data_IF_866565974504
#
_entry.id   IF_866565974504
#
_cell.length_a   1.000
_cell.length_b   1.000
_cell.length_c   1.000
_cell.angle_alpha   90.00
_cell.angle_beta   90.00
_cell.angle_gamma   90.00
#
_symmetry.space_group_name_H-M   'P 1'
#
loop_
_entity.id
_entity.type
_entity.pdbx_description
1 polymer ?
#
# COMPACT_ATOMS: atom_id res chain seq x y z
N UNK A 1 47.82 11.64 1.22
CA UNK A 1 45.96 12.40 1.86
C UNK A 1 44.83 12.53 0.68
N UNK A 2 44.95 12.15 -0.25
CA UNK A 2 44.05 11.91 -1.12
C UNK A 2 43.07 10.24 -1.69
N UNK A 3 43.39 9.42 -0.59
CA UNK A 3 42.89 8.22 -0.56
C UNK A 3 41.32 7.68 0.77
N UNK A 4 41.77 8.65 1.34
CA UNK A 4 40.72 8.82 2.39
C UNK A 4 39.37 9.67 2.15
N UNK A 5 39.49 10.48 1.06
CA UNK A 5 38.19 11.26 0.54
C UNK A 5 37.48 10.52 -0.47
N UNK A 6 38.10 9.86 -1.13
CA UNK A 6 37.03 8.72 -2.38
C UNK A 6 35.94 7.67 -1.49
N UNK A 7 36.81 7.18 -0.23
CA UNK A 7 36.09 6.06 0.86
C UNK A 7 34.86 6.52 1.37
N UNK A 8 35.47 7.56 1.70
CA UNK A 8 34.06 8.48 2.68
C UNK A 8 32.71 8.50 1.37
N UNK A 9 33.05 9.02 0.13
CA UNK A 9 31.87 9.28 -0.49
C UNK A 9 31.20 8.01 -1.08
N UNK A 10 31.76 6.43 -0.60
CA UNK A 10 31.16 5.56 -0.96
C UNK A 10 30.13 5.20 0.25
N UNK A 11 30.63 5.47 1.16
CA UNK A 11 29.67 5.20 2.60
C UNK A 11 28.69 6.32 2.78
N UNK A 12 27.65 6.33 1.86
CA UNK A 12 26.37 6.84 2.22
C UNK A 12 25.76 6.49 4.08
N UNK A 13 25.59 7.20 5.14
CA UNK A 13 25.21 7.43 6.11
C UNK A 13 24.16 6.42 6.11
N UNK A 14 23.89 5.55 6.71
CA UNK A 14 22.94 4.78 6.89
C UNK A 14 21.89 5.20 7.18
N UNK A 15 20.74 5.91 6.23
CA UNK A 15 19.87 6.52 6.91
C UNK A 15 18.41 5.62 7.63
N UNK A 16 18.55 5.41 8.79
CA UNK A 16 17.64 4.86 9.63
C UNK A 16 16.36 5.14 9.12
N UNK A 17 15.44 6.35 8.28
CA UNK A 17 14.37 6.43 7.67
C UNK A 17 14.06 4.92 6.93
N UNK A 18 14.80 4.34 6.71
CA UNK A 18 14.60 2.77 5.81
C UNK A 18 14.33 1.59 6.74
N UNK A 19 14.81 1.98 7.51
CA UNK A 19 14.70 0.37 8.89
C UNK A 19 13.47 0.46 9.22
N UNK A 20 12.54 2.05 9.60
CA UNK A 20 11.93 2.20 10.14
C UNK A 20 10.57 1.04 10.16
N UNK A 21 10.45 0.68 8.82
CA UNK A 21 9.40 0.06 7.92
C UNK A 21 9.65 -1.60 8.29
N UNK A 22 10.55 -2.08 8.41
CA UNK A 22 11.07 -2.83 8.70
C UNK A 22 10.56 -3.46 10.26
N UNK A 23 11.20 -2.13 11.43
CA UNK A 23 11.29 -2.14 12.09
C UNK A 23 9.98 -2.28 13.11
N UNK A 24 9.12 -1.34 12.11
CA UNK A 24 7.64 -1.01 12.44
C UNK A 24 6.47 -2.79 12.02
N UNK A 25 7.30 -3.18 10.50
CA UNK A 25 6.17 -4.57 10.23
C UNK A 25 7.19 -5.79 11.39
N UNK A 26 8.19 -5.82 11.76
CA UNK A 26 8.48 -7.08 12.60
C UNK A 26 7.80 -6.79 13.99
N UNK A 27 7.92 -5.61 14.10
CA UNK A 27 7.51 -5.55 15.94
C UNK A 27 5.94 -5.37 15.86
N UNK A 28 5.13 -5.19 14.84
CA UNK A 28 3.74 -5.61 14.83
C UNK A 28 3.32 -7.30 14.52
N UNK A 29 4.53 -8.11 13.92
CA UNK A 29 4.17 -9.21 13.99
C UNK A 29 4.82 -10.16 15.20
N UNK A 30 6.05 -9.38 15.67
CA UNK A 30 6.35 -9.81 16.62
C UNK A 30 4.97 -10.37 17.97
N UNK A 31 4.69 -8.71 18.10
CA UNK A 31 3.87 -8.52 19.19
C UNK A 31 2.70 -8.80 19.32
N UNK A 32 1.82 -9.52 17.64
CA UNK A 32 0.85 -10.77 17.75
C UNK A 32 1.05 -12.04 17.44
N UNK A 33 2.02 -12.07 16.99
CA UNK A 33 2.88 -13.89 17.35
C UNK A 33 2.82 -14.01 18.99
N UNK A 34 2.92 -13.17 19.73
CA UNK A 34 3.30 -13.53 20.75
C UNK A 34 1.83 -13.50 21.28
N UNK A 35 1.01 -12.66 21.18
CA UNK A 35 -0.53 -12.63 21.73
C UNK A 35 -1.19 -13.76 20.87
N UNK A 36 -1.14 -13.98 19.82
CA UNK A 36 -1.50 -15.51 19.41
C UNK A 36 -0.81 -16.79 19.98
N UNK A 37 0.27 -17.00 20.40
CA UNK A 37 0.82 -17.97 21.40
C UNK A 37 0.43 -18.30 22.73
N UNK A 38 -0.11 -17.03 22.92
CA UNK A 38 -0.50 -16.74 24.62
C UNK A 38 -2.24 -16.99 24.77
N UNK A 39 -2.83 -17.07 23.69
CA UNK A 39 -4.43 -17.95 23.65
C UNK A 39 -5.44 -16.50 24.01
N UNK A 40 -4.82 -14.99 24.11
CA UNK A 40 -5.06 -14.29 23.88
C UNK A 40 -5.78 -13.63 23.15
N UNK A 41 -5.99 -13.83 21.83
CA UNK A 41 -6.62 -13.42 20.36
C UNK A 41 -7.52 -13.86 19.87
N UNK A 42 -8.74 -13.44 20.02
CA UNK A 42 -10.11 -14.43 19.36
C UNK A 42 -9.26 -14.37 17.65
N UNK A 43 -10.22 -15.95 17.26
CA UNK A 43 -9.45 -16.08 16.07
C UNK A 43 -9.44 -16.13 15.11
N UNK A 44 -10.50 -14.29 14.82
CA UNK A 44 -10.87 -13.79 13.77
C UNK A 44 -9.53 -12.67 13.46
N UNK A 45 -8.28 -12.83 13.94
CA UNK A 45 -7.30 -11.78 13.97
C UNK A 45 -6.12 -12.12 13.42
N UNK A 46 -6.30 -13.28 13.42
CA UNK A 46 -5.12 -14.01 13.03
C UNK A 46 -5.19 -14.07 10.86
N UNK A 47 -6.51 -14.21 10.73
CA UNK A 47 -7.34 -14.60 9.67
C UNK A 47 -6.96 -12.82 8.70
N UNK A 48 -7.40 -12.03 9.82
CA UNK A 48 -7.25 -10.74 9.03
C UNK A 48 -5.68 -10.02 8.96
N UNK A 49 -4.62 -10.64 9.85
CA UNK A 49 -3.44 -10.38 9.50
C UNK A 49 -2.99 -11.19 8.00
N UNK A 50 -3.23 -12.41 7.73
CA UNK A 50 -3.35 -13.14 6.58
C UNK A 50 -3.48 -12.15 5.31
N UNK A 51 -4.62 -11.54 5.44
CA UNK A 51 -5.25 -10.76 4.32
C UNK A 51 -4.43 -9.76 3.90
N UNK A 52 -4.04 -9.08 5.35
CA UNK A 52 -3.47 -7.51 4.96
C UNK A 52 -2.05 -8.40 4.84
N UNK A 53 -1.11 -9.48 5.10
CA UNK A 53 0.13 -9.50 4.71
C UNK A 53 0.08 -9.81 3.11
N UNK A 54 -0.95 -10.47 2.53
CA UNK A 54 -1.02 -10.64 1.33
C UNK A 54 -0.93 -9.63 0.63
N UNK A 55 -2.25 -8.64 1.49
CA UNK A 55 -2.68 -7.71 0.43
C UNK A 55 -1.41 -6.79 -0.13
N UNK A 56 -0.39 -6.35 0.94
CA UNK A 56 0.58 -5.67 0.92
C UNK A 56 1.71 -6.40 0.26
N UNK A 57 1.91 -7.56 0.20
CA UNK A 57 2.57 -8.18 -1.22
C UNK A 57 2.27 -8.17 -2.34
N UNK A 58 0.64 -7.89 -2.31
CA UNK A 58 0.59 -7.53 -4.15
C UNK A 58 0.97 -5.91 -4.29
N UNK A 59 0.13 -5.04 -2.77
CA UNK A 59 0.07 -3.98 -3.56
C UNK A 59 1.75 -3.14 -3.82
N UNK A 60 2.44 -3.92 -3.18
CA UNK A 60 4.06 -3.23 -3.18
C UNK A 60 5.14 -3.93 -4.24
N UNK A 61 4.41 -5.13 -5.04
CA UNK A 61 5.03 -5.80 -6.52
C UNK A 61 4.10 -4.81 -7.43
N UNK A 62 2.82 -4.63 -7.35
CA UNK A 62 2.11 -3.51 -8.45
C UNK A 62 2.61 -2.43 -8.21
N UNK A 63 3.20 -1.99 -7.08
CA UNK A 63 3.84 -0.66 -6.87
C UNK A 63 4.84 -0.16 -7.58
N UNK A 64 5.74 -1.16 -7.97
CA UNK A 64 7.34 -1.51 -8.55
C UNK A 64 6.87 -0.76 -9.64
N UNK A 65 5.61 -1.90 -10.36
CA UNK A 65 5.36 -1.79 -11.97
C UNK A 65 4.02 0.13 -11.67
N UNK A 66 3.34 0.44 -11.11
CA UNK A 66 2.92 1.19 -11.26
C UNK A 66 3.72 3.35 -11.17
N UNK A 67 4.16 2.55 -9.75
CA UNK A 67 5.02 3.78 -8.95
C UNK A 67 5.95 3.88 -9.46
N UNK A 68 7.12 3.38 -10.18
CA UNK A 68 8.45 3.23 -10.17
C UNK A 68 8.63 3.14 -12.01
N UNK A 69 7.93 2.08 -12.07
CA UNK A 69 8.61 2.42 -13.61
C UNK A 69 7.65 2.97 -14.21
N UNK A 70 6.03 3.41 -14.02
CA UNK A 70 5.19 4.32 -15.01
C UNK A 70 4.29 3.99 -15.71
N UNK A 71 4.17 2.58 -15.79
CA UNK A 71 3.52 1.67 -16.38
C UNK A 71 1.72 1.74 -15.28
N UNK A 72 0.87 1.12 -16.33
CA UNK A 72 -0.24 0.91 -15.69
C UNK A 72 -0.70 -0.52 -16.07
N UNK A 73 -0.58 -1.01 -14.98
CA UNK A 73 -1.37 -2.57 -15.02
C UNK A 73 -2.05 -3.18 -14.65
N UNK A 74 -3.21 -4.15 -15.15
CA UNK A 74 -4.59 -4.38 -14.40
C UNK A 74 -4.65 -6.24 -14.47
N UNK A 75 -3.88 -6.52 -14.77
CA UNK A 75 -3.44 -8.19 -14.75
C UNK A 75 -2.73 -8.48 -13.32
N UNK A 76 -2.60 -8.02 -12.55
CA UNK A 76 -1.91 -8.45 -11.33
C UNK A 76 -2.52 -10.03 -10.09
N UNK A 77 -4.12 -9.84 -10.47
CA UNK A 77 -5.26 -10.77 -9.90
C UNK A 77 -4.51 -12.11 -10.69
N UNK A 78 -4.72 -12.14 -12.20
CA UNK A 78 -3.91 -13.18 -12.92
C UNK A 78 -2.86 -13.95 -13.32
N UNK A 79 -1.60 -13.17 -12.57
CA UNK A 79 -0.47 -13.90 -11.88
C UNK A 79 -0.69 -14.29 -10.72
N UNK A 80 -1.21 -13.60 -9.65
CA UNK A 80 -2.25 -14.31 -8.20
C UNK A 80 -2.68 -15.21 -8.51
N UNK A 81 -3.40 -15.65 -9.85
CA UNK A 81 -4.40 -16.77 -9.72
C UNK A 81 -3.50 -17.97 -10.44
N UNK A 82 -2.28 -17.50 -11.46
CA UNK A 82 -1.45 -18.67 -11.66
C UNK A 82 -0.76 -19.43 -10.41
N UNK A 83 -0.48 -18.12 -9.93
CA UNK A 83 0.37 -18.56 -8.62
C UNK A 83 -0.38 -19.65 -7.21
N UNK A 84 -1.70 -19.19 -7.28
CA UNK A 84 -2.63 -19.76 -6.09
C UNK A 84 -2.74 -21.13 -6.86
N UNK A 85 -3.33 -21.47 -7.97
CA UNK A 85 -3.43 -22.97 -8.88
C UNK A 85 -2.10 -23.23 -9.00
N UNK A 86 -1.17 -22.90 -9.16
CA UNK A 86 0.19 -24.01 -9.45
C UNK A 86 0.55 -24.30 -8.35
N UNK A 87 0.85 -23.59 -7.51
CA UNK A 87 1.60 -23.85 -5.95
C UNK A 87 0.52 -24.70 -5.01
N UNK A 88 -0.92 -24.42 -4.92
CA UNK A 88 -1.77 -25.04 -4.04
C UNK A 88 -1.90 -26.63 -4.89
N UNK A 89 -1.74 -26.39 -6.24
CA UNK A 89 -1.74 -28.17 -6.73
C UNK A 89 0.20 -28.88 -6.42
N UNK A 90 0.97 -28.41 -6.59
CA UNK A 90 2.56 -28.59 -5.74
C UNK A 90 2.20 -29.05 -4.48
N UNK A 91 1.11 -28.31 -3.83
CA UNK A 91 1.07 -28.55 -2.22
C UNK A 91 -0.09 -29.88 -1.87
N UNK A 92 -0.71 -29.64 -2.98
CA UNK A 92 -1.88 -30.92 -2.78
C UNK A 92 -1.14 -31.88 -3.34
N UNK A 93 -0.12 -32.26 -4.35
CA UNK A 93 0.78 -33.97 -4.90
C UNK A 93 1.69 -33.92 -3.81
N UNK A 94 2.24 -33.02 -2.78
CA UNK A 94 3.27 -33.23 -1.79
C UNK A 94 3.01 -33.43 -0.58
N UNK A 95 1.62 -32.78 -0.46
CA UNK A 95 0.90 -33.05 0.94
C UNK A 95 0.16 -34.24 0.93
N UNK A 96 0.68 -35.56 0.11
CA UNK A 96 -0.58 -36.70 0.43
C UNK A 96 -1.13 -37.10 1.72
N UNK A 97 -0.53 -36.31 3.18
CA UNK A 97 -1.13 -36.90 3.88
C UNK A 97 -2.70 -36.12 4.30
N UNK A 98 -3.00 -37.23 4.69
CA UNK A 98 -4.94 -36.47 5.51
C UNK A 98 -4.53 -35.20 6.62
N UNK A 99 -4.47 -34.24 6.40
CA UNK A 99 -5.19 -33.20 6.89
C UNK A 99 -4.31 -32.45 7.99
N UNK A 100 -3.27 -33.51 8.87
CA UNK A 100 -2.66 -33.18 10.35
C UNK A 100 -1.46 -32.00 10.24
N UNK A 101 -0.66 -31.84 9.25
CA UNK A 101 0.64 -31.22 9.66
C UNK A 101 1.05 -31.05 8.49
N UNK A 102 0.84 -29.61 7.75
CA UNK A 102 1.32 -29.05 6.44
C UNK A 102 2.74 -28.80 6.50
N UNK A 103 3.49 -29.68 5.84
CA UNK A 103 5.45 -29.51 6.11
C UNK A 103 5.17 -28.33 5.28
N UNK A 104 6.23 -27.46 6.39
CA UNK A 104 6.78 -26.14 5.97
C UNK A 104 7.90 -26.23 4.60
N UNK A 105 8.58 -27.31 4.51
CA UNK A 105 9.43 -28.02 3.24
C UNK A 105 8.66 -27.75 2.03
N UNK A 106 7.03 -28.33 2.19
CA UNK A 106 6.30 -28.65 1.25
C UNK A 106 6.03 -27.29 0.66
N UNK A 107 5.29 -26.62 1.65
CA UNK A 107 5.09 -24.89 1.32
C UNK A 107 6.26 -23.90 0.83
N UNK A 108 6.73 -24.31 0.86
CA UNK A 108 8.65 -23.29 0.46
C UNK A 108 8.65 -23.82 -0.92
N UNK A 109 8.76 -24.98 -1.45
CA UNK A 109 8.23 -25.64 -2.67
C UNK A 109 7.56 -25.31 -3.67
N UNK A 110 6.04 -25.06 -2.84
CA UNK A 110 4.96 -24.60 -3.52
C UNK A 110 4.86 -23.08 -4.22
N UNK A 111 5.66 -22.12 -2.80
CA UNK A 111 5.99 -20.75 -3.13
C UNK A 111 6.73 -20.28 -3.89
N UNK A 112 7.81 -21.48 -4.07
CA UNK A 112 8.87 -21.15 -5.66
C UNK A 112 8.27 -21.51 -6.77
N UNK A 113 7.49 -23.14 -6.51
CA UNK A 113 7.21 -23.31 -7.77
C UNK A 113 5.78 -22.38 -8.29
N UNK A 114 4.82 -21.95 -7.82
CA UNK A 114 3.97 -21.01 -7.66
C UNK A 114 4.38 -19.47 -8.33
N UNK A 115 5.43 -19.02 -7.60
CA UNK A 115 5.80 -18.08 -7.78
C UNK A 115 7.04 -17.80 -9.53
N UNK A 116 7.57 -18.90 -9.55
CA UNK A 116 8.61 -18.86 -10.83
C UNK A 116 7.39 -19.07 -11.97
N UNK A 117 6.42 -19.97 -12.23
CA UNK A 117 5.44 -20.04 -12.92
C UNK A 117 4.85 -18.61 -13.30
N UNK A 118 4.21 -18.31 -12.25
CA UNK A 118 3.66 -16.80 -12.54
C UNK A 118 4.82 -15.27 -13.06
N UNK A 119 6.07 -15.46 -13.01
CA UNK A 119 7.27 -15.12 -13.88
C UNK A 119 7.38 -15.04 -14.79
N UNK A 120 7.31 -16.39 -15.48
CA UNK A 120 7.31 -17.29 -16.29
C UNK A 120 6.14 -16.62 -17.47
N UNK A 121 5.15 -16.44 -17.18
CA UNK A 121 3.95 -15.80 -17.54
C UNK A 121 4.06 -14.68 -17.87
N UNK A 122 4.72 -13.72 -16.58
CA UNK A 122 5.09 -12.46 -17.01
C UNK A 122 6.01 -12.15 -17.88
N UNK A 123 7.18 -13.20 -18.09
CA UNK A 123 7.80 -12.79 -19.12
C UNK A 123 6.97 -12.72 -20.63
N UNK A 124 6.50 -14.01 -20.65
CA UNK A 124 5.62 -14.30 -21.71
C UNK A 124 4.80 -13.15 -22.54
N UNK A 125 3.71 -12.74 -21.46
CA UNK A 125 3.29 -11.46 -21.41
C UNK A 125 3.77 -10.26 -21.69
N UNK A 126 4.76 -10.08 -20.64
CA UNK A 126 5.57 -8.86 -21.03
C UNK A 126 6.39 -8.56 -22.21
N UNK A 127 6.42 -9.70 -22.77
CA UNK A 127 7.17 -9.61 -23.98
C UNK A 127 6.78 -8.42 -25.17
N UNK A 128 4.79 -9.01 -25.50
CA UNK A 128 4.24 -8.17 -26.44
C UNK A 128 3.55 -6.84 -25.83
N UNK A 129 3.21 -6.94 -24.03
CA UNK A 129 2.25 -6.48 -23.86
C UNK A 129 3.41 -4.87 -23.64
N UNK A 130 4.60 -4.85 -23.24
CA UNK A 130 5.59 -4.01 -22.86
C UNK A 130 6.05 -2.68 -24.22
N UNK A 131 5.05 -3.10 -25.54
CA UNK A 131 5.22 -2.91 -27.03
C UNK A 131 4.31 -1.98 -26.26
N UNK A 132 3.40 -2.07 -26.04
CA UNK A 132 2.13 -0.71 -25.64
C UNK A 132 2.18 0.25 -24.44
N UNK A 133 1.99 1.26 -24.64
CA UNK A 133 1.83 2.12 -23.77
C UNK A 133 0.53 3.02 -23.38
N UNK A 134 0.78 3.26 -21.79
CA UNK A 134 -0.11 3.78 -21.34
C UNK A 134 -1.42 2.84 -21.28
N UNK A 135 -2.94 3.35 -21.34
CA UNK A 135 -4.10 2.57 -20.83
C UNK A 135 -3.93 1.30 -21.96
N UNK A 136 -3.63 1.39 -23.37
CA UNK A 136 -3.69 0.16 -24.07
C UNK A 136 -2.22 -1.11 -23.20
N UNK A 137 -1.64 -0.39 -22.02
CA UNK A 137 -0.83 -2.07 -21.71
C UNK A 137 -2.01 -2.20 -20.63
N UNK A 138 -2.62 -1.41 -19.87
CA UNK A 138 -3.53 -1.65 -19.02
C UNK A 138 -4.57 -2.77 -19.41
N UNK A 139 -5.26 -2.07 -20.44
CA UNK A 139 -6.49 -3.33 -21.31
C UNK A 139 -6.00 -5.23 -21.90
N UNK A 140 -4.61 -4.42 -21.98
CA UNK A 140 -3.84 -6.02 -22.88
C UNK A 140 -3.61 -6.82 -21.35
N UNK A 141 -3.21 -6.05 -20.27
CA UNK A 141 -2.79 -7.03 -18.96
C UNK A 141 -4.33 -7.56 -18.30
N UNK A 142 -5.14 -6.55 -18.26
CA UNK A 142 -6.41 -6.72 -17.84
C UNK A 142 -7.14 -8.20 -18.55
N UNK A 143 -7.22 -7.86 -19.82
CA UNK A 143 -7.48 -9.12 -20.56
C UNK A 143 -6.99 -10.43 -20.26
N UNK A 144 -5.97 -10.46 -20.62
CA UNK A 144 -4.69 -11.56 -19.89
C UNK A 144 -4.77 -11.89 -18.23
N UNK A 145 -5.12 -11.43 -17.40
CA UNK A 145 -6.01 -11.89 -16.13
C UNK A 145 -7.43 -12.21 -16.51
N UNK A 146 -8.60 -11.78 -17.12
CA UNK A 146 -9.30 -12.70 -17.38
C UNK A 146 -9.75 -14.37 -18.25
N UNK A 147 -8.54 -13.84 -19.10
CA UNK A 147 -8.21 -14.74 -20.23
C UNK A 147 -7.42 -16.55 -19.34
N UNK A 148 -6.79 -15.95 -18.39
CA UNK A 148 -6.28 -17.02 -17.38
C UNK A 148 -7.26 -17.52 -16.58
N UNK A 149 -8.08 -16.38 -15.79
CA UNK A 149 -9.05 -17.23 -14.91
C UNK A 149 -9.89 -17.72 -15.84
N UNK A 150 -10.20 -17.37 -16.94
CA UNK A 150 -11.28 -18.28 -17.94
C UNK A 150 -10.48 -19.46 -17.88
N UNK A 151 -9.30 -19.66 -18.54
CA UNK A 151 -8.72 -20.94 -18.38
C UNK A 151 -8.60 -22.08 -17.75
N UNK A 152 -8.06 -21.43 -16.70
CA UNK A 152 -7.92 -22.29 -15.35
C UNK A 152 -9.69 -23.00 -14.87
N UNK A 153 -10.84 -21.95 -15.14
CA UNK A 153 -11.98 -22.22 -14.80
C UNK A 153 -12.43 -23.82 -15.38
N UNK A 154 -12.09 -23.73 -17.12
CA UNK A 154 -12.54 -24.41 -18.25
C UNK A 154 -11.40 -26.07 -17.95
N UNK A 155 -10.47 -25.66 -17.30
CA UNK A 155 -9.25 -26.91 -17.30
C UNK A 155 -10.18 -28.08 -16.44
N UNK A 156 -9.56 -29.46 -16.67
CA UNK A 156 -10.84 -30.74 -16.16
C UNK A 156 -10.29 -30.62 -14.41
N UNK A 157 -11.49 -30.78 -14.31
CA UNK A 157 -11.83 -31.21 -12.88
C UNK A 157 -10.50 -31.84 -11.79
N UNK A 158 -9.89 -32.92 -12.82
CA UNK A 158 -8.49 -33.58 -11.99
C UNK A 158 -7.15 -32.51 -11.97
N UNK A 159 -7.45 -31.56 -12.76
CA UNK A 159 -6.07 -31.03 -12.78
C UNK A 159 -6.42 -29.69 -11.61
N UNK A 160 -7.60 -29.31 -11.96
CA UNK A 160 -7.50 -27.70 -11.05
C UNK A 160 -8.94 -27.66 -10.18
N UNK A 161 -9.78 -28.62 -10.13
CA UNK A 161 -10.69 -28.54 -9.58
C UNK A 161 -12.19 -27.72 -10.70
N UNK A 162 -11.74 -27.55 -11.77
CA UNK A 162 -12.81 -26.99 -12.72
C UNK A 162 -13.30 -25.90 -11.98
N UNK A 163 -14.99 -25.80 -11.98
CA UNK A 163 -16.04 -24.46 -11.33
C UNK A 163 -15.88 -24.52 -10.16
N UNK A 164 -15.70 -26.20 -9.34
CA UNK A 164 -15.54 -26.38 -8.61
C UNK A 164 -14.73 -25.61 -7.19
N UNK A 165 -13.28 -25.61 -7.87
CA UNK A 165 -12.07 -24.89 -7.03
C UNK A 165 -11.09 -25.83 -7.04
N UNK A 166 -9.81 -25.63 -5.97
CA UNK A 166 -9.12 -26.87 -6.48
C UNK A 166 -9.27 -26.99 -4.53
N UNK A 167 -9.28 -27.79 -4.24
CA UNK A 167 -8.88 -27.98 -2.58
C UNK A 167 -6.75 -28.32 -2.43
N UNK A 168 -7.15 -27.49 -1.53
CA UNK A 168 -5.45 -26.80 -0.91
C UNK A 168 -5.70 -27.48 0.22
N UNK A 169 -4.14 -27.73 0.87
CA UNK A 169 -3.96 -28.04 2.48
C UNK A 169 -4.38 -27.04 3.17
N UNK A 170 -4.55 -26.74 4.06
CA UNK A 170 -4.56 -25.57 5.01
C UNK A 170 -3.75 -26.01 6.44
N UNK A 171 -2.98 -24.74 6.17
CA UNK A 171 -1.93 -24.38 7.25
C UNK A 171 -3.04 -23.79 8.86
N UNK A 172 -2.08 -24.11 9.81
CA UNK A 172 -2.79 -23.71 11.26
C UNK A 172 -2.56 -22.08 10.99
N UNK A 173 -3.82 -21.20 11.35
CA UNK A 173 -3.95 -19.95 11.22
C UNK A 173 -3.17 -18.91 12.39
N UNK A 174 -2.86 -19.73 13.21
CA UNK A 174 -1.63 -19.45 14.36
C UNK A 174 -0.43 -19.26 13.76
N UNK A 175 0.17 -19.79 12.85
CA UNK A 175 1.54 -19.82 12.20
C UNK A 175 1.42 -19.03 11.10
N UNK A 176 0.27 -19.02 10.41
CA UNK A 176 0.09 -18.91 8.86
C UNK A 176 0.82 -17.05 8.92
N UNK A 177 -0.02 -16.51 9.50
CA UNK A 177 0.26 -15.04 9.33
C UNK A 177 1.66 -14.87 9.34
N UNK A 178 2.33 -15.95 10.57
CA UNK A 178 4.19 -15.32 10.66
C UNK A 178 4.96 -15.38 9.18
N UNK A 179 4.47 -16.67 8.77
CA UNK A 179 5.42 -16.65 7.46
C UNK A 179 5.03 -15.82 6.28
N UNK A 180 3.60 -15.65 6.72
CA UNK A 180 3.14 -14.52 5.35
C UNK A 180 3.70 -13.30 5.73
N UNK A 181 3.81 -12.65 6.89
CA UNK A 181 4.62 -11.68 7.29
C UNK A 181 6.30 -11.91 6.77
N UNK A 182 6.39 -12.91 7.20
CA UNK A 182 8.20 -13.21 6.38
C UNK A 182 8.39 -12.38 5.15
N UNK A 183 6.97 -13.53 4.48
CA UNK A 183 7.62 -13.09 2.66
C UNK A 183 6.93 -11.41 2.49
N UNK A 184 6.40 -10.65 3.57
CA UNK A 184 6.19 -9.60 3.57
C UNK A 184 7.54 -8.53 3.33
N UNK A 185 8.76 -9.03 4.42
CA UNK A 185 9.55 -8.63 4.83
C UNK A 185 10.57 -8.97 3.28
N UNK A 186 10.44 -10.38 2.82
CA UNK A 186 11.11 -10.42 1.82
C UNK A 186 11.09 -9.45 0.63
N UNK A 187 9.45 -9.70 0.32
CA UNK A 187 9.25 -9.05 -0.76
C UNK A 187 9.86 -7.49 -0.26
N UNK A 188 9.78 -6.94 0.40
CA UNK A 188 9.53 -5.27 1.04
C UNK A 188 11.46 -5.29 0.46
N UNK A 189 12.42 -6.43 1.12
CA UNK A 189 13.40 -6.41 1.09
C UNK A 189 14.26 -6.16 -0.52
N UNK A 190 13.54 -7.19 -0.98
CA UNK A 190 14.09 -7.73 -2.37
C UNK A 190 13.68 -6.07 -3.72
N UNK A 191 12.29 -5.70 -3.57
CA UNK A 191 11.73 -4.34 -3.71
C UNK A 191 12.44 -3.34 -3.31
N UNK A 192 12.96 -3.47 -2.23
CA UNK A 192 13.99 -1.18 -2.00
C UNK A 192 15.35 -1.85 -2.51
N UNK A 193 15.86 -3.10 -2.42
CA UNK A 193 17.29 -3.67 -2.88
C UNK A 193 17.52 -3.14 -4.29
N UNK A 194 16.48 -3.63 -4.92
CA UNK A 194 16.13 -3.30 -6.99
C UNK A 194 16.13 -1.79 -6.75
N UNK A 195 15.34 -1.06 -6.01
CA UNK A 195 15.03 0.03 -6.77
C UNK A 195 16.25 1.40 -5.96
N UNK A 196 17.05 0.68 -5.09
CA UNK A 196 18.28 1.51 -4.73
C UNK A 196 19.50 1.22 -5.20
N UNK A 197 19.64 0.01 -5.95
CA UNK A 197 20.79 -0.26 -7.07
C UNK A 197 20.88 0.95 -8.18
N UNK A 198 22.04 0.05 -9.28
CA UNK A 198 22.33 0.75 -10.41
C UNK A 198 20.51 0.72 -11.11
N UNK A 199 20.07 -0.44 -11.31
CA UNK A 199 18.96 -0.81 -12.10
C UNK A 199 18.16 0.12 -11.52
N UNK A 200 17.45 0.38 -10.79
CA UNK A 200 16.66 1.21 -10.31
C UNK A 200 16.32 2.85 -10.16
N UNK A 201 17.57 3.44 -10.63
CA UNK A 201 18.18 4.45 -10.79
C UNK A 201 18.01 4.40 -13.11
N UNK A 202 18.36 3.19 -13.55
CA UNK A 202 17.73 3.11 -14.69
C UNK A 202 16.29 2.69 -14.89
N UNK A 203 15.00 2.49 -13.97
CA UNK A 203 13.79 1.83 -13.68
C UNK A 203 13.11 3.99 -13.90
N UNK A 204 13.97 4.62 -12.62
CA UNK A 204 13.17 5.54 -12.47
C UNK A 204 13.63 6.53 -13.55
N UNK A 205 14.69 6.63 -14.72
CA UNK A 205 15.09 6.99 -15.74
C UNK A 205 14.30 7.27 -16.79
N UNK A 206 13.45 5.95 -17.01
CA UNK A 206 12.97 5.27 -17.97
C UNK A 206 11.29 5.92 -17.29
N UNK A 207 11.17 5.80 -16.38
CA UNK A 207 9.95 6.13 -16.00
C UNK A 207 10.10 8.15 -16.30
N UNK A 208 9.96 8.52 -15.63
CA UNK A 208 11.19 10.44 -16.03
C UNK A 208 10.99 10.58 -17.48
N UNK A 209 11.99 9.88 -18.43
CA UNK A 209 11.44 9.74 -19.65
C UNK A 209 11.98 8.78 -20.80
N UNK A 210 11.12 8.32 -21.48
CA UNK A 210 11.57 6.69 -21.73
C UNK A 210 12.35 7.11 -23.05
N UNK A 211 12.62 8.31 -23.76
CA UNK A 211 13.31 8.78 -24.90
C UNK A 211 15.08 8.96 -24.71
N UNK A 212 14.66 9.79 -23.79
CA UNK A 212 15.54 10.14 -22.96
C UNK A 212 17.03 9.07 -22.52
N UNK A 213 16.37 8.01 -21.71
CA UNK A 213 16.71 7.04 -21.59
C UNK A 213 17.24 6.04 -22.29
N UNK A 214 16.44 6.23 -23.26
CA UNK A 214 16.82 5.51 -24.62
C UNK A 214 18.44 5.74 -25.42
N UNK A 215 17.98 7.17 -25.35
CA UNK A 215 19.58 8.18 -25.85
C UNK A 215 20.34 7.95 -25.26
N UNK A 216 20.23 8.01 -24.04
CA UNK A 216 21.59 7.57 -23.42
C UNK A 216 21.97 6.22 -23.31
N UNK A 217 21.57 5.35 -23.71
CA UNK A 217 22.44 3.29 -23.83
C UNK A 217 21.16 2.59 -22.82
N UNK A 218 20.22 3.40 -22.11
CA UNK A 218 19.42 2.75 -21.59
C UNK A 218 18.72 1.16 -22.45
N UNK A 219 18.09 -0.07 -22.19
CA UNK A 219 17.82 -0.65 -22.50
C UNK A 219 16.18 -0.90 -22.04
N UNK A 220 15.28 0.07 -22.58
CA UNK A 220 14.53 0.16 -21.74
C UNK A 220 13.42 -1.09 -21.79
N UNK A 221 13.60 -1.92 -22.62
CA UNK A 221 13.04 -3.48 -23.09
C UNK A 221 13.27 -4.30 -21.68
N UNK A 222 14.58 -4.18 -21.50
CA UNK A 222 15.06 -5.15 -20.68
C UNK A 222 14.38 -5.30 -18.80
N UNK A 223 14.52 -3.06 -19.03
CA UNK A 223 14.30 -2.85 -17.30
C UNK A 223 12.83 -2.88 -17.21
N UNK A 224 11.82 -2.61 -18.32
CA UNK A 224 10.34 -2.82 -18.55
C UNK A 224 9.94 -4.62 -17.62
N UNK A 225 10.74 -4.86 -18.57
CA UNK A 225 10.62 -6.84 -18.71
C UNK A 225 10.86 -7.33 -17.18
N UNK A 226 11.93 -6.66 -16.64
CA UNK A 226 12.82 -7.02 -15.31
C UNK A 226 11.49 -6.76 -14.44
N UNK A 227 11.07 -5.25 -13.99
CA UNK A 227 9.80 -4.96 -13.38
C UNK A 227 8.61 -5.95 -13.09
N UNK A 228 8.79 -6.08 -14.28
CA UNK A 228 7.18 -6.71 -14.81
C UNK A 228 7.42 -7.75 -14.52
N UNK A 229 8.75 -9.05 -14.30
CA UNK A 229 8.29 -10.40 -14.12
C UNK A 229 8.80 -10.45 -12.51
N UNK A 230 9.65 -9.58 -11.84
CA UNK A 230 9.54 -9.66 -10.37
C UNK A 230 8.21 -8.91 -9.75
N UNK A 231 7.70 -8.32 -10.36
CA UNK A 231 6.45 -7.96 -9.89
C UNK A 231 5.74 -9.39 -10.00
N UNK A 232 5.29 -9.96 -11.34
CA UNK A 232 4.81 -11.04 -11.26
C UNK A 232 4.99 -12.24 -10.20
N UNK A 233 6.59 -12.34 -10.23
CA UNK A 233 6.93 -13.28 -9.30
C UNK A 233 6.37 -13.35 -7.77
N UNK A 234 6.49 -11.93 -7.08
CA UNK A 234 5.67 -12.08 -6.13
C UNK A 234 4.13 -12.02 -5.87
N UNK A 235 3.65 -11.39 -7.16
CA UNK A 235 2.36 -11.91 -7.36
C UNK A 235 1.61 -13.28 -7.60
N UNK A 236 2.54 -14.01 -8.09
CA UNK A 236 2.68 -15.71 -7.37
C UNK A 236 2.67 -15.98 -6.19
N UNK A 237 3.72 -15.53 -5.22
CA UNK A 237 3.92 -16.18 -3.96
C UNK A 237 2.64 -15.79 -3.19
N UNK A 238 2.39 -14.29 -3.43
CA UNK A 238 1.15 -13.75 -2.83
C UNK A 238 -0.23 -14.66 -2.94
N UNK A 239 -0.42 -15.29 -4.43
CA UNK A 239 -1.73 -16.62 -4.80
C UNK A 239 -1.26 -17.29 -3.87
N UNK A 240 0.00 -18.07 -3.95
CA UNK A 240 -0.20 -19.50 -3.19
C UNK A 240 -0.27 -19.26 -1.67
N UNK A 241 0.53 -17.76 -1.05
CA UNK A 241 0.19 -17.84 -0.08
C UNK A 241 -1.55 -17.89 0.29
N UNK A 242 -2.29 -17.11 -0.40
CA UNK A 242 -3.46 -17.06 -0.36
C UNK A 242 -4.57 -18.30 -0.46
N UNK A 243 -3.72 -19.59 -1.08
CA UNK A 243 -3.99 -20.93 -1.25
C UNK A 243 -3.92 -21.52 -0.14
N UNK A 244 -3.25 -21.16 0.99
CA UNK A 244 -3.06 -21.82 2.23
C UNK A 244 -4.29 -21.24 3.19
N UNK A 245 -4.48 -20.37 2.81
CA UNK A 245 -5.76 -19.32 3.84
C UNK A 245 -6.87 -19.89 3.46
N UNK A 246 -7.46 -20.74 2.21
CA UNK A 246 -8.49 -20.79 1.74
C UNK A 246 -8.49 -22.95 2.13
N UNK A 247 -9.89 -22.95 1.90
CA UNK A 247 -10.35 -24.47 2.19
C UNK A 247 -10.56 -24.82 0.37
N UNK A 248 -10.56 -24.47 -0.20
CA UNK A 248 -10.42 -24.49 -1.65
C UNK A 248 -10.45 -22.58 -2.76
N UNK A 249 -9.53 -23.06 -3.44
CA UNK A 249 -9.28 -21.63 -4.26
C UNK A 249 -10.21 -22.00 -5.64
N UNK A 250 -10.97 -20.87 -5.52
CA UNK A 250 -12.35 -20.71 -6.70
C UNK A 250 -11.15 -19.83 -8.03
N UNK A 251 -11.21 -19.91 -9.23
CA UNK A 251 -10.75 -19.11 -10.08
C UNK A 251 -11.47 -17.31 -10.34
N UNK A 252 -13.11 -17.42 -9.72
CA UNK A 252 -14.08 -16.54 -9.49
C UNK A 252 -13.55 -14.83 -8.86
N UNK A 253 -12.66 -15.66 -7.90
CA UNK A 253 -11.94 -14.81 -6.56
C UNK A 253 -11.22 -13.92 -7.54
N UNK A 254 -10.36 -14.43 -8.67
CA UNK A 254 -9.42 -13.68 -9.08
C UNK A 254 -9.92 -13.09 -10.30
N UNK A 255 -10.90 -12.11 -10.35
CA UNK A 255 -11.61 -11.42 -11.22
C UNK A 255 -10.92 -9.87 -11.86
N UNK A 256 -11.00 -8.97 -12.64
CA UNK A 256 -11.02 -7.61 -12.98
C UNK A 256 -10.88 -6.83 -11.71
N UNK A 257 -12.47 -6.84 -10.56
CA UNK A 257 -12.42 -6.21 -9.91
C UNK A 257 -11.31 -6.32 -8.47
N UNK A 258 -10.55 -7.43 -8.48
CA UNK A 258 -9.52 -7.47 -7.27
C UNK A 258 -8.35 -7.10 -7.70
N UNK A 259 -8.26 -7.07 -9.41
CA UNK A 259 -6.86 -6.33 -9.77
C UNK A 259 -6.94 -4.68 -9.75
N UNK A 260 -8.67 -4.38 -9.75
CA UNK A 260 -8.42 -2.72 -9.36
C UNK A 260 -8.46 -2.34 -7.91
N UNK A 261 -8.78 -3.35 -6.87
CA UNK A 261 -8.43 -3.19 -5.70
C UNK A 261 -7.02 -3.42 -5.31
N UNK A 262 -6.37 -3.72 -6.01
CA UNK A 262 -4.74 -3.89 -5.51
C UNK A 262 -4.22 -3.05 -6.13
N UNK A 263 -4.62 -1.96 -7.16
CA UNK A 263 -4.53 -1.00 -8.10
C UNK A 263 -4.91 0.67 -7.58
N UNK A 264 -5.88 0.49 -6.61
CA UNK A 264 -6.32 1.56 -5.82
C UNK A 264 -5.30 1.17 -4.36
N UNK A 265 -4.99 0.39 -4.07
CA UNK A 265 -4.24 0.49 -2.83
C UNK A 265 -2.48 1.38 -3.37
N UNK A 266 -2.57 0.67 -4.19
CA UNK A 266 -1.09 1.92 -4.93
C UNK A 266 -1.50 2.64 -5.49
N UNK A 267 -2.36 3.55 -6.07
CA UNK A 267 -2.66 4.27 -5.89
C UNK A 267 -2.55 5.50 -5.03
N UNK A 268 -3.80 5.27 -4.11
CA UNK A 268 -4.08 5.86 -2.81
C UNK A 268 -2.64 5.64 -1.92
N UNK A 269 -2.00 4.94 -1.44
CA UNK A 269 -0.68 4.90 -1.53
C UNK A 269 0.34 6.05 -1.72
N UNK A 270 -0.20 6.58 -2.81
CA UNK A 270 0.82 7.52 -3.50
C UNK A 270 1.82 6.93 -4.43
N UNK A 271 1.83 7.38 -5.40
CA UNK A 271 2.94 7.08 -6.57
C UNK A 271 3.88 7.51 -6.17
N UNK A 272 5.08 6.83 -6.46
CA UNK A 272 6.82 6.82 -6.39
C UNK A 272 6.77 7.00 -4.67
N UNK A 273 5.79 6.18 -3.93
CA UNK A 273 6.22 6.25 -2.45
C UNK A 273 6.27 4.25 -2.08
N UNK A 274 7.55 4.01 -1.49
CA UNK A 274 7.28 2.30 -0.93
C UNK A 274 6.31 2.24 -0.08
N UNK A 275 6.07 3.11 1.08
CA UNK A 275 5.77 3.21 2.45
C UNK A 275 4.08 3.46 2.30
N UNK A 276 4.09 3.79 0.84
CA UNK A 276 2.12 4.50 1.07
C UNK A 276 1.19 3.10 0.59
N UNK A 277 2.24 1.95 -0.45
CA UNK A 277 1.02 0.83 -0.55
C UNK A 277 0.61 0.07 0.38
N UNK A 278 1.87 -0.21 1.47
CA UNK A 278 1.88 -0.39 2.54
C UNK A 278 0.71 0.01 3.68
N UNK A 279 0.51 1.38 4.26
CA UNK A 279 -0.25 1.57 4.70
C UNK A 279 -1.82 1.84 3.78
N UNK A 280 -2.10 1.78 2.97
CA UNK A 280 -2.99 1.68 2.23
C UNK A 280 -3.35 0.04 2.18
N UNK A 281 -2.54 -0.38 1.49
CA UNK A 281 -2.89 -1.85 1.54
C UNK A 281 -3.99 -2.58 2.96
N UNK A 282 -3.00 -1.77 3.94
CA UNK A 282 -3.07 -2.33 5.55
C UNK A 282 -4.87 -1.85 5.52
N UNK A 283 -5.13 -0.75 5.04
CA UNK A 283 -5.94 0.38 5.65
C UNK A 283 -7.65 0.09 4.97
N UNK A 284 -7.27 -0.21 3.77
CA UNK A 284 -8.08 -0.92 2.74
C UNK A 284 -8.75 -2.52 3.19
N UNK A 285 -7.91 -3.24 3.09
CA UNK A 285 -8.23 -4.33 3.65
C UNK A 285 -8.83 -4.56 5.18
N UNK A 286 -8.59 -3.68 6.07
CA UNK A 286 -8.80 -3.86 7.52
C UNK A 286 -10.37 -3.05 7.20
N UNK A 287 -10.59 -2.33 6.71
CA UNK A 287 -12.04 -1.46 6.63
C UNK A 287 -13.15 -2.94 5.31
N UNK A 288 -12.26 -3.25 4.41
CA UNK A 288 -13.41 -4.14 4.06
C UNK A 288 -13.32 -5.31 5.00
N UNK A 289 -12.86 -6.14 5.23
CA UNK A 289 -12.90 -7.10 6.37
C UNK A 289 -13.73 -6.62 7.82
N UNK A 290 -13.87 -5.54 7.85
CA UNK A 290 -14.47 -5.27 9.18
C UNK A 290 -16.30 -4.17 8.44
N UNK A 291 -15.93 -4.03 7.55
CA UNK A 291 -17.33 -3.83 6.95
C UNK A 291 -17.99 -5.07 6.80
N UNK A 292 -17.31 -6.15 6.24
CA UNK A 292 -18.44 -7.77 5.81
C UNK A 292 -18.82 -8.60 7.34
N UNK A 293 -18.03 -7.72 8.47
CA UNK A 293 -18.51 -8.10 9.59
C UNK A 293 -19.33 -7.55 10.29
N UNK A 294 -19.48 -6.14 10.21
CA UNK A 294 -20.99 -5.23 10.56
C UNK A 294 -22.07 -4.89 9.58
N UNK A 295 -21.88 -5.43 8.61
CA UNK A 295 -23.17 -5.39 7.30
C UNK A 295 -23.20 -6.79 7.01
N UNK A 296 -24.37 -7.61 7.70
CA UNK A 296 -24.77 -8.66 7.88
C UNK A 296 -26.03 -8.77 7.84
N UNK A 297 -26.77 -9.95 7.24
CA UNK A 297 -28.15 -9.74 6.20
C UNK A 297 -28.60 -8.98 5.35
N UNK A 298 -29.54 -8.27 5.15
CA UNK A 298 -29.92 -7.57 4.12
C UNK A 298 -29.53 -6.29 4.18
N UNK A 299 -28.67 -5.73 4.91
CA UNK A 299 -27.25 -4.84 4.67
C UNK A 299 -25.98 -5.28 3.79
N UNK A 300 -25.65 -6.29 3.72
CA UNK A 300 -24.81 -7.25 3.20
C UNK A 300 -24.64 -6.84 1.41
N UNK A 301 -25.95 -6.46 1.03
CA UNK A 301 -26.03 -5.48 -0.70
C UNK A 301 -25.39 -4.45 -0.44
N UNK A 302 -25.50 -3.20 0.32
CA UNK A 302 -24.94 -2.34 0.98
C UNK A 302 -23.27 -2.38 0.96
N UNK A 303 -22.70 -3.04 1.43
CA UNK A 303 -21.26 -3.54 1.75
C UNK A 303 -20.52 -2.53 0.65
N UNK A 304 -20.81 -3.30 -0.86
CA UNK A 304 -19.44 -2.53 -1.43
C UNK A 304 -19.87 -1.25 -1.76
N UNK A 305 -21.28 -0.75 -1.77
CA UNK A 305 -21.58 0.51 -1.52
C UNK A 305 -20.65 1.51 -0.66
N UNK A 306 -20.69 1.39 0.16
CA UNK A 306 -20.27 1.98 1.59
C UNK A 306 -18.60 2.23 1.43
N UNK A 307 -18.15 0.37 1.24
CA UNK A 307 -16.77 0.65 0.80
C UNK A 307 -16.54 1.55 -0.44
N UNK A 308 -17.04 1.63 -1.39
CA UNK A 308 -16.76 2.66 -2.46
C UNK A 308 -16.94 3.79 -2.20
N UNK A 309 -18.06 4.31 -1.71
CA UNK A 309 -18.20 5.52 -0.99
C UNK A 309 -16.73 5.86 -0.31
N UNK A 310 -16.45 5.22 1.38
CA UNK A 310 -15.44 5.75 1.99
C UNK A 310 -14.40 5.46 0.89
N UNK A 311 -13.89 4.74 -0.25
CA UNK A 311 -12.47 5.03 -0.80
C UNK A 311 -12.46 5.89 -1.40
N UNK A 312 -13.84 6.45 -2.01
CA UNK A 312 -13.58 7.94 -3.21
C UNK A 312 -13.76 9.19 -2.35
N UNK A 313 -14.63 9.18 -0.98
CA UNK A 313 -14.35 10.51 -0.30
C UNK A 313 -12.54 10.14 0.45
N UNK A 314 -11.90 9.12 0.38
CA UNK A 314 -10.28 9.23 0.67
C UNK A 314 -9.34 9.58 -0.37
N UNK A 315 -9.93 9.19 -1.50
CA UNK A 315 -9.21 9.83 -2.89
C UNK A 315 -9.23 11.15 -2.82
N UNK A 316 -10.47 11.62 -2.72
CA UNK A 316 -11.27 12.65 -2.97
C UNK A 316 -10.21 13.77 -1.88
N UNK A 317 -10.30 13.78 -0.75
CA UNK A 317 -9.61 14.19 0.56
C UNK A 317 -8.12 14.00 0.27
N UNK A 318 -7.25 13.11 -0.08
CA UNK A 318 -5.73 13.59 -0.62
C UNK A 318 -5.64 13.83 -2.03
N UNK A 319 -6.61 13.97 -2.68
CA UNK A 319 -5.93 14.25 -3.74
C UNK A 319 -6.67 15.68 -4.43
N UNK A 320 -8.05 16.27 -3.98
CA UNK A 320 -8.98 17.35 -4.36
C UNK A 320 -7.72 18.73 -3.96
N UNK A 321 -7.57 19.59 -4.89
CA UNK A 321 -6.83 20.70 -4.61
C UNK A 321 -7.19 21.90 -3.78
N UNK A 322 -8.24 21.99 -3.57
CA UNK A 322 -9.22 22.60 -3.06
C UNK A 322 -8.85 22.55 -1.37
N UNK A 323 -8.83 21.04 -1.06
CA UNK A 323 -8.29 20.62 0.23
C UNK A 323 -7.23 20.62 0.70
N UNK A 324 -6.31 21.17 -0.06
CA UNK A 324 -4.62 21.46 0.27
C UNK A 324 -4.54 22.25 1.68
N UNK A 325 -5.51 23.56 1.90
CA UNK A 325 -4.97 24.29 2.52
C UNK A 325 -5.67 23.80 3.91
N UNK A 326 -6.74 22.80 3.97
CA UNK A 326 -7.23 22.49 5.33
C UNK A 326 -6.17 21.15 5.50
N UNK A 327 -5.76 20.36 4.51
CA UNK A 327 -5.25 19.57 4.90
C UNK A 327 -3.67 19.67 5.31
N UNK A 328 -3.00 20.77 5.17
CA UNK A 328 -1.83 21.88 5.22
C UNK A 328 -1.88 22.03 6.95
N UNK A 329 -3.11 22.45 7.18
CA UNK A 329 -3.70 23.31 8.55
C UNK A 329 -3.68 22.00 9.55
N UNK A 330 -3.97 21.06 9.04
CA UNK A 330 -4.03 19.99 10.28
C UNK A 330 -2.81 18.53 10.03
N UNK A 331 -2.13 18.87 9.47
CA UNK A 331 -1.11 17.87 9.20
C UNK A 331 -0.37 17.94 10.35
N UNK A 332 -0.48 16.75 11.34
CA UNK A 332 0.60 15.95 12.37
C UNK A 332 1.97 16.05 12.17
N UNK A 333 2.17 16.32 10.90
CA UNK A 333 3.74 16.16 10.41
C UNK A 333 3.93 17.55 11.57
N UNK A 334 3.68 18.19 11.33
CA UNK A 334 4.04 19.55 12.14
C UNK A 334 3.97 19.38 13.46
N UNK A 335 3.22 18.65 14.03
CA UNK A 335 3.46 18.41 15.71
C UNK A 335 4.50 17.67 16.07
N UNK A 336 5.34 17.13 15.22
CA UNK A 336 6.48 16.31 15.27
C UNK A 336 7.84 17.24 14.94
N UNK A 337 7.56 18.27 13.80
CA UNK A 337 8.78 18.89 13.08
C UNK A 337 8.90 19.82 14.16
N UNK A 338 10.33 19.63 14.48
CA UNK A 338 11.08 20.53 15.73
C UNK A 338 11.31 22.07 14.70
N UNK A 339 10.72 23.27 15.25
CA UNK A 339 10.93 24.39 14.41
C UNK A 339 12.25 24.80 14.36
N UNK A 340 12.50 25.33 13.61
CA UNK A 340 13.83 25.15 13.16
C UNK A 340 14.05 26.92 13.89
N UNK A 341 14.98 27.33 13.95
CA UNK A 341 15.00 28.27 15.25
C UNK A 341 15.08 29.89 14.21
N UNK A 342 14.59 30.00 12.85
CA UNK A 342 14.30 31.13 12.50
C UNK A 342 12.60 30.51 12.33
N UNK A 343 12.06 29.77 12.44
CA UNK A 343 10.35 29.82 12.52
C UNK A 343 9.83 29.78 14.20
N UNK A 344 10.98 29.94 15.08
CA UNK A 344 10.65 30.15 16.41
C UNK A 344 10.69 31.37 17.13
N UNK A 345 12.02 32.44 15.87
CA UNK A 345 11.84 33.97 16.10
C UNK A 345 10.70 34.06 15.50
N UNK A 346 10.18 34.06 14.21
CA UNK A 346 8.95 34.18 13.67
C UNK A 346 7.42 34.22 14.39
N UNK A 347 7.60 32.97 14.81
CA UNK A 347 6.31 32.98 16.20
C UNK A 347 6.28 33.71 17.08
N UNK A 348 7.88 33.98 17.24
CA UNK A 348 7.81 34.89 19.08
C UNK A 348 7.41 36.45 18.50
N UNK A 349 7.63 36.67 17.44
CA UNK A 349 7.66 38.08 17.01
C UNK A 349 5.92 38.28 16.66
N UNK A 350 5.35 37.39 15.98
CA UNK A 350 3.96 37.33 15.66
C UNK A 350 3.37 37.10 16.84
N UNK A 351 3.58 36.65 17.84
CA UNK A 351 2.79 37.03 19.31
C UNK A 351 3.16 37.80 20.53
N UNK A 352 4.33 38.98 19.95
CA UNK A 352 4.51 40.34 20.18
C UNK A 352 3.58 41.07 19.19
N UNK A 353 3.62 40.80 17.97
CA UNK A 353 2.60 41.73 17.62
C UNK A 353 1.18 41.47 17.79
N UNK A 354 0.75 40.55 18.00
CA UNK A 354 -0.72 40.07 18.62
C UNK A 354 -0.94 40.85 19.73
N UNK A 355 0.01 40.82 20.86
CA UNK A 355 0.11 41.09 22.30
C UNK A 355 -0.25 43.01 21.81
N UNK A 356 0.24 43.14 21.31
CA UNK A 356 0.71 45.00 21.21
C UNK A 356 -0.92 45.34 20.59
N UNK A 357 -1.06 44.93 19.13
CA UNK A 357 -2.28 45.01 18.85
C UNK A 357 -3.75 44.59 19.53
N UNK A 358 -3.60 43.75 20.69
CA UNK A 358 -4.80 43.58 22.08
C UNK A 358 -4.41 44.35 22.92
N UNK A 359 -3.23 45.18 22.82
CA UNK A 359 -3.07 46.18 23.78
C UNK A 359 -3.99 47.55 23.47
N UNK A 360 -2.95 48.03 22.11
CA UNK A 360 -4.03 48.85 21.40
C UNK A 360 -5.55 49.18 21.13
N UNK A 361 -6.15 47.86 21.15
CA UNK A 361 -7.74 47.72 20.65
C UNK A 361 -8.24 48.47 22.33
N UNK A 362 -7.24 47.74 23.75
CA UNK A 362 -8.04 47.57 25.14
C UNK A 362 -7.85 49.12 25.35
N UNK A 363 -6.67 49.62 24.44
CA UNK A 363 -6.65 51.28 25.31
C UNK A 363 -7.84 52.55 24.59
N UNK A 364 -7.75 51.91 22.95
CA UNK A 364 -8.93 52.56 22.25
C UNK A 364 -10.78 52.04 23.30
N UNK A 365 -10.67 51.11 23.42
CA UNK A 365 -12.00 50.66 24.27
C UNK A 365 -11.82 51.25 25.61
N UNK A 366 -11.03 51.81 26.54
CA UNK A 366 -11.05 52.93 27.20
C UNK A 366 -11.16 53.97 26.94
N UNK A 367 -10.26 54.60 26.21
CA UNK A 367 -10.82 55.81 26.02
C UNK A 367 -12.31 56.55 25.19
N UNK A 368 -12.99 55.63 24.38
CA UNK A 368 -13.93 55.27 23.91
C UNK A 368 -15.14 55.45 25.49
N UNK A 369 -14.73 54.73 25.85
CA UNK A 369 -15.61 54.43 27.78
C UNK A 369 -15.74 55.63 28.54
N UNK A 370 -14.54 56.32 28.45
CA UNK A 370 -14.29 57.88 28.99
C UNK A 370 -14.84 58.88 28.11
N UNK A 371 -15.19 58.89 27.41
CA UNK A 371 -15.23 59.60 25.95
C UNK A 371 -17.08 59.84 26.52
N UNK A 372 -17.23 58.77 26.33
CA UNK A 372 -18.92 58.28 26.75
C UNK A 372 -19.51 58.55 28.12
N UNK A 373 -18.37 58.24 28.93
CA UNK A 373 -19.14 58.94 30.04
C UNK A 373 -18.78 60.88 30.20
N UNK A 374 -18.10 61.13 29.78
CA UNK A 374 -18.37 62.61 29.66
C UNK A 374 -18.95 63.16 29.34
N UNK A 375 -19.43 62.40 27.90
CA UNK A 375 -20.68 63.22 27.26
C UNK A 375 -21.68 62.94 27.73
N UNK A 376 -22.04 61.72 28.52
CA UNK A 376 -23.68 61.39 29.73
C UNK A 376 -23.62 62.05 30.45
N UNK A 377 -22.04 62.76 31.96
CA UNK A 377 -21.66 64.26 32.31
C UNK A 377 -22.68 65.16 31.60
N UNK A 378 -21.90 65.79 30.73
CA UNK A 378 -22.30 67.03 30.32
C UNK A 378 -24.25 66.74 29.98
N UNK A 379 -24.64 66.01 29.32
CA UNK A 379 -25.91 65.50 29.27
C UNK A 379 -26.55 65.83 30.39
N UNK A 380 -26.15 65.69 31.58
CA UNK A 380 -26.73 65.71 32.35
C UNK A 380 -27.17 66.75 33.12
N UNK A 381 -25.59 67.48 33.36
CA UNK A 381 -25.50 68.96 33.75
C UNK A 381 -26.30 69.82 32.92
N UNK A 382 -26.64 69.63 31.54
CA UNK A 382 -27.75 70.56 30.84
C UNK A 382 -29.30 70.61 30.99
N UNK A 383 -29.66 69.58 31.78
CA UNK A 383 -30.68 69.12 32.06
C UNK A 383 -31.02 69.59 33.86
N UNK A 384 -30.04 70.04 34.77
CA UNK A 384 -30.26 70.39 35.49
C UNK A 384 -29.89 72.29 35.47
N UNK A 385 -29.84 72.88 34.54
CA UNK A 385 -30.31 74.17 34.14
C UNK A 385 -30.96 74.51 33.82
N UNK A 386 -32.21 73.47 33.53
CA UNK A 386 -33.43 74.32 32.75
C UNK A 386 -34.86 73.97 34.01
#
# INVERSE_FOLDING_TARGET
>A
MRKNHTENLLRQPIRWKYYINYIAITAVTVLFAVLSLTGNIKSTYPGLLEKIGIAIILASSLGMVVSFLGELSLGHAGFMCIGAFVGGKVASMLDATDGSTVNIGVMLIAILAGGAVAALFGILIGIPALRLRGDYLAIVTLAFGEIVRSVIMNLPEDLFGGTLGLKTPRFDKKYLFIIIFIFVLITLAVIQNLLRSKHGRAISSIRDNEIAARAMGINVTKYKLLVFTVSAFFAGIAGVLFSYTQARVVSSTFDYNYSIEILVMVVLGGIGSINGPIVAATLITYLSTKLQVLLVGDLAVLQNLFYAAILIGIVIYKNAPGLKYFREEHNLKKLFKKKTPEEKMHAIAAKEEKKRQAAERKEQKLEDKVSKKAAKSAKNAKKEDR
#
